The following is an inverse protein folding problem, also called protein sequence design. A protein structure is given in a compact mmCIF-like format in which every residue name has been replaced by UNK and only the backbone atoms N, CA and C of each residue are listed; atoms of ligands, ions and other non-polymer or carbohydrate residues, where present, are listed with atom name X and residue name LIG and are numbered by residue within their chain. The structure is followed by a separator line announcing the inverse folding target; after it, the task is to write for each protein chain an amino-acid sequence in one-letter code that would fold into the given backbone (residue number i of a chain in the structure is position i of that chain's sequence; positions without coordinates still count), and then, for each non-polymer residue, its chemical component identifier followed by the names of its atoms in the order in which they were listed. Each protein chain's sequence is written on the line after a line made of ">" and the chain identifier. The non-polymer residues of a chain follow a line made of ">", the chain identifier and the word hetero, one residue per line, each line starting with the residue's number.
data_IF_288502059487
#
_entry.id   IF_288502059487
#
_cell.length_a   1.000
_cell.length_b   1.000
_cell.length_c   1.000
_cell.angle_alpha   90.00
_cell.angle_beta   90.00
_cell.angle_gamma   90.00
#
_symmetry.space_group_name_H-M   'P 1'
#
loop_
_entity.id
_entity.type
_entity.pdbx_description
1 polymer ?
#
# COMPACT_ATOMS: atom_id res chain seq x y z
N UNK A 1 -30.51 3.87 -11.45
CA UNK A 1 -29.05 4.56 -12.02
C UNK A 1 -29.46 6.13 -12.20
N UNK A 2 -30.51 6.58 -13.10
CA UNK A 2 -30.76 7.77 -13.99
C UNK A 2 -31.27 8.68 -12.50
N UNK A 3 -30.84 10.04 -12.12
CA UNK A 3 -31.38 10.58 -11.13
C UNK A 3 -30.67 10.54 -9.64
N UNK A 4 -29.37 9.89 -9.78
CA UNK A 4 -28.67 9.56 -8.41
C UNK A 4 -27.61 10.48 -8.00
N UNK A 5 -27.68 11.26 -6.85
CA UNK A 5 -26.40 11.85 -7.21
C UNK A 5 -25.19 11.11 -6.43
N UNK A 6 -23.81 10.85 -6.66
CA UNK A 6 -23.28 9.86 -6.28
C UNK A 6 -21.68 10.91 -5.75
N UNK A 7 -21.56 10.84 -4.42
CA UNK A 7 -19.95 11.83 -3.80
C UNK A 7 -19.20 10.48 -4.00
N UNK A 8 -17.95 11.14 -4.80
CA UNK A 8 -17.38 9.87 -4.57
C UNK A 8 -15.84 11.17 -3.77
N UNK A 9 -15.36 10.48 -2.36
CA UNK A 9 -14.53 10.51 -1.62
C UNK A 9 -13.05 9.94 -1.93
N UNK A 10 -12.30 10.67 -3.16
CA UNK A 10 -11.27 10.17 -3.58
C UNK A 10 -10.14 9.82 -2.14
N UNK A 11 -10.04 10.97 -1.38
CA UNK A 11 -9.25 11.01 -0.68
C UNK A 11 -9.38 10.23 0.90
N UNK A 12 -10.55 10.23 0.89
CA UNK A 12 -11.25 8.91 2.10
C UNK A 12 -10.98 7.60 1.42
N UNK A 13 -10.93 7.52 0.19
CA UNK A 13 -10.39 6.32 -0.07
C UNK A 13 -9.01 5.61 -0.12
N UNK A 14 -8.18 7.14 -0.55
CA UNK A 14 -6.67 6.45 -0.23
C UNK A 14 -6.18 5.96 1.58
N UNK A 15 -6.87 7.17 2.02
CA UNK A 15 -6.84 6.97 3.84
C UNK A 15 -7.20 5.80 4.02
N UNK A 16 -8.35 4.70 3.52
CA UNK A 16 -8.76 3.75 3.61
C UNK A 16 -7.85 2.53 3.16
N UNK A 17 -7.28 3.04 1.96
CA UNK A 17 -6.17 1.79 1.74
C UNK A 17 -4.95 1.79 2.67
N UNK A 18 -4.13 2.59 3.10
CA UNK A 18 -3.46 3.08 3.94
C UNK A 18 -3.97 2.49 4.73
N UNK A 19 -5.14 3.13 5.78
CA UNK A 19 -5.73 2.47 7.17
C UNK A 19 -5.75 0.59 7.00
N UNK A 20 -5.77 -0.34 5.28
CA UNK A 20 -5.65 -1.51 6.05
C UNK A 20 -3.87 -2.04 5.58
N UNK A 21 -3.07 -0.92 5.51
CA UNK A 21 -1.92 -1.33 5.57
C UNK A 21 -1.44 -1.26 7.50
N UNK A 22 -1.85 -0.28 7.80
CA UNK A 22 -1.76 0.44 9.12
C UNK A 22 -2.09 -0.88 10.11
N UNK A 23 -3.25 -1.45 9.97
CA UNK A 23 -4.20 -2.39 10.65
C UNK A 23 -3.81 -3.96 10.50
N UNK A 24 -2.56 -3.73 9.18
CA UNK A 24 -1.94 -5.27 8.93
C UNK A 24 -0.72 -5.80 9.74
N UNK A 25 -0.52 -7.21 11.08
CA UNK A 25 0.52 -7.46 10.82
C UNK A 25 1.97 -7.97 9.92
N UNK A 26 1.31 -8.21 8.58
CA UNK A 26 1.91 -8.13 7.61
C UNK A 26 0.90 -7.83 6.05
N UNK A 27 2.09 -7.77 5.29
CA UNK A 27 1.31 -6.81 4.02
C UNK A 27 1.65 -7.49 2.47
N UNK A 28 1.23 -7.37 1.63
CA UNK A 28 1.86 -7.47 0.42
C UNK A 28 0.84 -7.17 -1.02
N UNK A 29 1.53 -6.77 -1.98
CA UNK A 29 0.76 -6.80 -3.16
C UNK A 29 1.33 -7.64 -4.48
N UNK A 30 0.07 -8.33 -5.27
CA UNK A 30 0.36 -9.06 -6.43
C UNK A 30 0.14 -7.99 -7.60
N UNK A 31 1.11 -7.37 -7.83
CA UNK A 31 0.75 -6.18 -9.15
C UNK A 31 0.90 -6.81 -10.36
N UNK A 32 -0.19 -7.07 -11.15
CA UNK A 32 -0.72 -7.14 -12.53
C UNK A 32 -0.79 -5.78 -13.70
N UNK A 33 0.70 -6.19 -14.18
CA UNK A 33 0.65 -4.49 -15.10
C UNK A 33 1.61 -3.70 -14.65
N UNK A 34 0.86 -2.61 -14.85
CA UNK A 34 1.72 -0.66 -13.88
C UNK A 34 0.54 0.31 -13.59
N UNK A 35 1.15 1.44 -14.09
CA UNK A 35 0.20 2.58 -14.05
C UNK A 35 -0.48 2.62 -12.80
N UNK A 36 -1.54 3.42 -13.17
CA UNK A 36 -2.26 3.89 -11.59
C UNK A 36 -2.41 2.61 -10.76
N UNK A 37 -2.92 1.23 -11.15
CA UNK A 37 -3.21 0.92 -10.07
C UNK A 37 -2.26 0.17 -9.23
N UNK A 38 -0.95 0.39 -9.87
CA UNK A 38 0.65 -0.16 -9.37
C UNK A 38 0.81 1.09 -8.30
N UNK A 39 0.31 2.83 -9.13
CA UNK A 39 1.08 3.49 -7.73
C UNK A 39 0.06 3.34 -6.45
N UNK A 40 -1.38 3.38 -6.72
CA UNK A 40 -2.27 3.15 -6.05
C UNK A 40 -2.34 2.70 -4.67
N UNK A 41 -1.94 1.11 -5.05
CA UNK A 41 -1.30 0.46 -4.33
C UNK A 41 -0.08 0.35 -3.48
N UNK A 42 1.09 1.01 -3.83
CA UNK A 42 2.30 1.46 -3.29
C UNK A 42 2.41 3.05 -2.30
N UNK A 43 1.31 3.70 -2.94
CA UNK A 43 1.49 5.03 -2.41
C UNK A 43 0.78 4.62 -0.38
N UNK A 44 0.26 3.67 -0.69
CA UNK A 44 0.35 3.88 0.85
C UNK A 44 1.45 4.09 2.05
N UNK A 45 2.21 3.26 2.02
CA UNK A 45 3.45 3.37 2.58
C UNK A 45 3.74 5.15 2.90
N UNK A 46 4.30 5.50 1.48
CA UNK A 46 4.66 7.08 1.38
C UNK A 46 3.45 7.83 2.44
N UNK A 47 2.11 7.61 2.17
CA UNK A 47 1.32 8.29 2.90
C UNK A 47 1.58 8.22 4.44
N UNK A 48 1.47 6.98 5.07
CA UNK A 48 1.64 6.73 6.22
C UNK A 48 2.60 7.34 7.01
N UNK A 49 3.93 7.57 6.08
CA UNK A 49 5.50 7.84 6.62
C UNK A 49 5.62 9.40 6.14
N UNK A 50 5.11 9.56 5.29
CA UNK A 50 5.52 10.72 4.76
C UNK A 50 4.51 11.80 5.28
N UNK A 51 3.50 11.47 4.82
CA UNK A 51 1.85 12.75 5.29
C UNK A 51 1.96 12.55 7.04
N UNK A 52 1.28 11.55 7.06
CA UNK A 52 0.87 11.02 8.66
C UNK A 52 2.12 11.16 9.76
N UNK A 53 3.48 11.35 8.82
CA UNK A 53 4.73 11.14 10.16
C UNK A 53 4.61 9.80 10.77
N UNK A 54 4.48 8.88 10.16
CA UNK A 54 4.36 7.59 11.28
C UNK A 54 5.47 6.61 10.84
N UNK A 55 6.01 5.77 11.35
CA UNK A 55 6.82 5.17 11.18
C UNK A 55 6.25 3.21 10.47
N UNK A 56 5.14 3.53 10.30
CA UNK A 56 4.49 2.21 9.81
C UNK A 56 5.20 1.47 8.27
N UNK A 57 6.09 2.10 7.41
CA UNK A 57 6.74 1.60 6.33
C UNK A 57 5.66 1.26 5.20
N UNK A 58 6.56 0.87 3.95
CA UNK A 58 5.70 0.35 2.79
C UNK A 58 5.07 -1.07 3.19
N UNK A 59 5.01 -1.75 1.47
CA UNK A 59 4.68 -3.33 2.04
C UNK A 59 5.93 -4.12 2.29
N UNK A 60 5.78 -5.22 2.95
CA UNK A 60 6.36 -6.95 3.31
C UNK A 60 7.44 -6.83 2.09
N UNK A 61 5.83 -7.63 1.53
CA UNK A 61 6.17 -8.40 -0.04
C UNK A 61 5.50 -7.71 -1.18
N UNK A 62 6.04 -7.74 -2.61
CA UNK A 62 5.56 -7.33 -3.74
C UNK A 62 6.54 -8.34 -4.34
N UNK A 63 4.92 -8.79 -5.51
CA UNK A 63 5.09 -9.50 -6.68
C UNK A 63 5.03 -8.63 -7.94
N UNK A 64 5.76 -8.39 -8.60
CA UNK A 64 5.38 -7.15 -9.59
C UNK A 64 5.42 -8.19 -10.75
N UNK A 65 4.11 -8.38 -11.82
CA UNK A 65 4.14 -9.14 -13.45
C UNK A 65 3.95 -8.14 -13.84
N UNK A 66 4.83 -7.63 -15.00
CA UNK A 66 5.02 -6.51 -16.08
C UNK A 66 6.17 -6.96 -17.67
N UNK A 67 5.12 -6.32 -18.10
CA UNK A 67 5.75 -6.21 -19.77
C UNK A 67 6.83 -4.93 -19.77
N UNK A 68 6.50 -4.24 -18.55
CA UNK A 68 7.36 -2.73 -18.93
C UNK A 68 9.06 -2.61 -18.32
N UNK A 69 9.50 -2.38 -19.26
CA UNK A 69 10.94 -2.21 -19.14
C UNK A 69 11.71 -0.91 -18.13
N UNK A 70 12.12 -0.87 -17.58
CA UNK A 70 12.81 -0.22 -16.22
C UNK A 70 13.84 0.91 -17.18
N UNK A 71 14.13 0.99 -18.60
CA UNK A 71 15.52 1.77 -19.09
C UNK A 71 14.48 2.40 -19.57
N UNK A 72 13.25 2.89 -19.84
CA UNK A 72 12.25 4.00 -20.42
C UNK A 72 12.05 5.12 -19.22
N UNK A 73 12.38 4.80 -18.10
CA UNK A 73 12.03 5.49 -16.66
C UNK A 73 10.55 5.80 -16.55
N UNK A 74 9.80 5.17 -17.10
CA UNK A 74 7.96 5.00 -17.00
C UNK A 74 8.08 4.16 -15.66
N UNK A 75 6.66 4.90 -14.65
CA UNK A 75 6.40 3.95 -13.98
C UNK A 75 6.21 2.89 -13.33
N UNK A 76 5.60 2.48 -14.62
CA UNK A 76 5.31 1.04 -14.81
C UNK A 76 6.53 0.20 -14.55
N UNK A 77 7.60 0.25 -15.06
CA UNK A 77 9.09 -0.39 -15.32
C UNK A 77 9.91 0.22 -14.10
N UNK A 78 9.16 1.15 -13.17
CA UNK A 78 9.71 1.35 -12.25
C UNK A 78 10.47 0.32 -11.09
N UNK A 79 11.54 -0.22 -10.69
CA UNK A 79 12.09 -1.06 -10.02
C UNK A 79 11.51 -1.42 -8.69
N UNK A 80 11.59 -2.06 -7.88
CA UNK A 80 11.01 -2.34 -6.89
C UNK A 80 12.43 -1.71 -5.68
N UNK A 81 13.01 -1.63 -6.25
CA UNK A 81 15.07 -0.80 -5.27
C UNK A 81 14.50 0.30 -5.52
N UNK A 82 13.94 1.04 -6.57
CA UNK A 82 13.52 2.52 -6.60
C UNK A 82 12.44 2.96 -5.85
N UNK A 83 11.41 1.75 -5.41
CA UNK A 83 10.32 2.13 -4.70
C UNK A 83 10.74 2.40 -3.29
N UNK A 84 11.73 1.76 -2.84
CA UNK A 84 12.31 1.73 -1.48
C UNK A 84 12.61 3.55 -1.37
N UNK A 85 13.60 4.33 -2.30
CA UNK A 85 14.47 5.83 -1.99
C UNK A 85 12.32 6.26 -1.61
N UNK A 86 11.84 5.89 -1.62
CA UNK A 86 10.13 6.50 -1.48
C UNK A 86 9.61 6.69 -0.22
N UNK A 87 10.32 5.46 0.34
CA UNK A 87 9.04 4.21 1.53
C UNK A 87 8.07 3.37 1.40
N UNK A 88 8.15 3.04 -0.03
CA UNK A 88 7.29 2.15 -0.64
C UNK A 88 7.19 0.80 -0.53
N UNK A 89 8.28 0.46 0.82
CA UNK A 89 8.39 -0.93 0.48
C UNK A 89 9.39 -0.66 2.36
N UNK A 90 8.78 -1.49 3.33
CA UNK A 90 9.64 -1.67 4.99
C UNK A 90 11.35 -2.27 4.71
N UNK A 91 11.59 -2.99 4.28
CA UNK A 91 12.71 -3.83 4.55
C UNK A 91 13.57 -4.59 3.42
N UNK A 92 14.16 -3.65 2.89
CA UNK A 92 15.35 -4.24 1.42
C UNK A 92 15.45 -5.50 1.07
N UNK A 93 15.41 -6.40 1.96
CA UNK A 93 16.51 -7.28 1.64
C UNK A 93 16.15 -8.76 1.32
N UNK A 94 15.12 -9.32 0.94
CA UNK A 94 15.16 -10.54 1.27
C UNK A 94 12.94 -11.09 -0.18
N UNK A 95 12.54 -10.08 0.01
CA UNK A 95 10.71 -10.69 -0.14
C UNK A 95 10.13 -9.83 -2.24
N UNK A 96 10.76 -9.03 -2.41
CA UNK A 96 10.55 -8.74 -3.49
C UNK A 96 11.06 -9.03 -4.76
N UNK A 97 10.27 -9.72 -5.95
CA UNK A 97 10.12 -10.21 -6.91
C UNK A 97 9.56 -9.25 -8.33
N UNK A 98 10.23 -8.92 -8.91
CA UNK A 98 9.63 -8.55 -10.43
C UNK A 98 9.64 -9.77 -12.07
N UNK A 99 8.50 -10.26 -12.23
CA UNK A 99 8.79 -11.39 -13.13
C UNK A 99 7.92 -10.25 -14.73
N UNK A 100 9.32 -10.03 -15.62
CA UNK A 100 8.82 -9.78 -16.79
C UNK A 100 8.38 -10.43 -17.76
N UNK A 101 7.26 -10.83 -18.07
CA UNK A 101 5.97 -11.28 -18.80
C UNK A 101 4.95 -10.78 -19.22
N UNK A 102 4.31 -11.09 -19.32
CA UNK A 102 2.35 -10.84 -19.86
C UNK A 102 1.97 -11.67 -18.68
N UNK A 103 1.36 -10.81 -18.02
CA UNK A 103 0.56 -11.20 -16.57
C UNK A 103 -0.39 -12.34 -17.54
N UNK A 104 -1.22 -12.26 -19.14
CA UNK A 104 -1.87 -13.66 -19.04
C UNK A 104 -1.31 -15.09 -18.86
N UNK A 105 -0.12 -14.76 -19.36
CA UNK A 105 0.65 -16.12 -19.14
C UNK A 105 1.12 -16.52 -17.61
N UNK A 106 2.15 -15.79 -17.04
CA UNK A 106 2.69 -15.43 -15.57
C UNK A 106 1.54 -15.84 -14.42
N UNK A 107 0.41 -14.69 -14.73
CA UNK A 107 -0.58 -14.78 -13.67
C UNK A 107 -1.33 -16.23 -13.48
N UNK A 108 -1.65 -17.10 -14.42
CA UNK A 108 -2.52 -18.38 -14.22
C UNK A 108 -1.46 -19.15 -13.63
N UNK A 109 -0.35 -19.45 -14.36
CA UNK A 109 0.75 -19.91 -13.55
C UNK A 109 1.18 -20.11 -12.21
N UNK A 110 1.44 -18.86 -11.75
CA UNK A 110 1.38 -18.68 -10.13
C UNK A 110 0.05 -18.87 -9.33
N UNK A 111 -1.10 -18.55 -9.92
CA UNK A 111 -2.51 -18.64 -9.27
C UNK A 111 -2.12 -20.41 -9.21
N UNK A 112 -2.55 -21.31 -10.33
CA UNK A 112 -2.46 -22.69 -10.34
C UNK A 112 -1.42 -23.40 -9.00
N UNK A 113 -0.18 -22.66 -9.20
CA UNK A 113 0.71 -23.18 -8.13
C UNK A 113 0.43 -22.56 -7.02
N UNK A 114 -0.33 -21.72 -6.93
CA UNK A 114 -0.69 -21.53 -5.08
C UNK A 114 -2.27 -22.08 -4.53
N UNK A 115 -2.82 -22.33 -5.82
CA UNK A 115 -3.96 -23.45 -5.34
C UNK A 115 -3.72 -24.86 -5.30
N UNK A 116 -2.55 -25.00 -5.87
CA UNK A 116 -2.13 -26.54 -5.64
C UNK A 116 -1.56 -27.02 -4.53
N UNK A 117 -0.60 -26.18 -4.02
CA UNK A 117 0.35 -26.40 -2.88
C UNK A 117 -0.42 -25.80 -1.42
N UNK A 118 -1.30 -24.93 -1.74
CA UNK A 118 -1.85 -24.26 -0.55
C UNK A 118 -2.50 -24.35 0.38
N UNK A 119 -3.12 -24.13 1.59
CA UNK A 119 -4.73 -25.17 1.87
C UNK A 119 -5.36 -23.34 1.82
N UNK A 120 -6.55 -23.56 1.74
CA UNK A 120 -7.51 -22.35 1.92
C UNK A 120 -7.80 -21.38 3.31
N UNK A 121 -7.20 -20.45 3.27
CA UNK A 121 -7.56 -19.63 4.23
C UNK A 121 -9.08 -18.93 4.49
N UNK A 122 -9.31 -18.78 5.19
CA UNK A 122 -10.44 -17.80 5.91
C UNK A 122 -10.36 -16.63 5.17
N UNK A 123 -11.50 -16.04 4.48
CA UNK A 123 -11.57 -14.55 3.97
C UNK A 123 -11.68 -13.54 4.95
N UNK A 124 -10.54 -12.49 5.02
CA UNK A 124 -10.31 -11.39 6.29
C UNK A 124 -11.73 -10.57 5.95
N UNK A 125 -12.25 -10.46 4.89
CA UNK A 125 -13.36 -9.37 4.51
C UNK A 125 -12.81 -7.81 5.39
N UNK A 126 -11.58 -7.50 4.34
CA UNK A 126 -11.55 -6.55 4.83
C UNK A 126 -12.22 -4.94 4.76
N UNK A 127 -12.72 -5.00 3.76
CA UNK A 127 -13.74 -3.89 2.81
C UNK A 127 -15.22 -4.17 4.32
N UNK A 128 -15.14 -4.82 4.86
CA UNK A 128 -16.64 -4.75 6.08
C UNK A 128 -15.87 -3.90 7.20
N UNK A 129 -14.46 -3.74 7.21
CA UNK A 129 -14.14 -3.38 8.61
C UNK A 129 -13.38 -1.92 7.96
N UNK A 130 -13.48 -1.31 6.58
CA UNK A 130 -12.64 -0.30 6.45
C UNK A 130 -12.64 0.90 7.63
N UNK A 131 -14.32 1.44 7.69
CA UNK A 131 -14.79 2.58 8.72
C UNK A 131 -13.92 1.99 10.13
N UNK A 132 -14.01 1.01 10.26
CA UNK A 132 -13.15 0.57 12.02
C UNK A 132 -11.74 1.30 11.58
N UNK A 133 -11.15 0.37 10.74
CA UNK A 133 -9.13 0.48 10.55
C UNK A 133 -9.11 1.98 10.43
N UNK A 134 -9.83 2.60 9.41
CA UNK A 134 -10.23 4.34 9.16
C UNK A 134 -10.32 5.04 10.43
N UNK A 135 -11.19 4.80 11.33
CA UNK A 135 -11.21 5.57 12.83
C UNK A 135 -10.16 5.61 13.54
N UNK A 136 -9.86 3.97 13.64
CA UNK A 136 -8.50 3.87 15.10
C UNK A 136 -7.36 4.46 13.78
N UNK A 137 -6.60 4.46 12.52
CA UNK A 137 -6.03 5.60 11.91
C UNK A 137 -6.00 6.91 12.15
N UNK A 138 -7.39 7.24 12.08
CA UNK A 138 -7.67 8.86 12.44
C UNK A 138 -7.70 9.35 14.13
N UNK A 139 -7.90 8.11 15.13
CA UNK A 139 -8.02 8.52 16.57
C UNK A 139 -6.92 8.43 16.60
N UNK A 140 -5.42 8.05 16.62
CA UNK A 140 -3.93 7.63 16.68
C UNK A 140 -3.64 8.86 15.84
N UNK A 141 -3.91 9.23 14.54
CA UNK A 141 -3.16 10.39 14.08
C UNK A 141 -3.38 11.89 14.97
N UNK A 142 -4.71 11.72 15.48
CA UNK A 142 -4.97 12.89 16.15
C UNK A 142 -4.51 13.32 17.47
N UNK A 143 -4.41 12.23 18.43
CA UNK A 143 -4.06 11.73 19.69
C UNK A 143 -2.38 12.06 20.02
N UNK A 144 -1.30 11.67 18.68
CA UNK A 144 -0.27 11.34 18.26
C UNK A 144 0.34 13.20 17.88
N UNK A 145 -0.59 13.66 17.14
CA UNK A 145 -0.33 15.36 16.49
C UNK A 145 -0.22 16.38 17.79
N UNK A 146 -1.12 16.21 18.95
CA UNK A 146 -1.20 17.23 20.24
C UNK A 146 -0.15 16.98 20.64
N UNK A 147 1.10 16.15 20.80
CA UNK A 147 1.87 15.38 22.04
C UNK A 147 2.88 16.27 20.43
N UNK A 148 2.62 16.01 19.86
CA UNK A 148 4.04 16.53 18.44
C UNK A 148 4.01 18.47 18.64
N UNK A 149 2.98 19.02 18.81
CA UNK A 149 2.49 20.21 18.73
C UNK A 149 2.78 21.08 20.03
N UNK A 150 2.42 20.38 21.10
CA UNK A 150 2.64 20.94 22.69
C UNK A 150 4.10 20.61 22.58
N UNK A 151 4.98 19.52 22.14
CA UNK A 151 6.59 19.49 22.53
C UNK A 151 7.47 20.47 21.65
N UNK A 152 6.70 20.51 20.74
CA UNK A 152 6.88 21.87 19.79
C UNK A 152 6.81 23.59 20.61
N UNK A 153 5.98 23.60 21.42
CA UNK A 153 5.75 24.95 22.51
C UNK A 153 6.68 24.92 23.38
N UNK A 154 6.96 24.23 24.41
CA UNK A 154 7.93 24.21 25.14
C UNK A 154 9.30 24.12 24.91
N UNK A 155 9.61 23.58 23.54
CA UNK A 155 11.05 23.90 22.86
C UNK A 155 11.55 25.35 22.27
N UNK A 156 10.20 26.03 22.13
CA UNK A 156 10.33 27.07 21.49
C UNK A 156 10.57 28.65 23.21
N UNK A 157 10.44 28.10 23.97
CA UNK A 157 10.90 28.64 25.29
C UNK A 157 12.34 29.00 25.95
N UNK A 158 12.90 28.59 25.23
CA UNK A 158 14.39 28.72 25.24
C UNK A 158 15.29 29.42 24.70
#
# INVERSE_FOLDING_TARGET
>A
LRGKQYNLDFVREILEQASILYNSKKSGIVELGGGVPKNTAQQTGPLLDQILRRDDGGQDYIIQITDARPDTGGLSGATLQEGKTWGKVQDAHHDMVTVYADATIAFPILALYVLSSQKPRKPKHLYKKLDSFYQKLSDDYFSSTEKFYEGKSKQKKC
#
